data_IF_627416981457
#
_entry.id   IF_627416981457
#
_cell.length_a   1.000
_cell.length_b   1.000
_cell.length_c   1.000
_cell.angle_alpha   90.00
_cell.angle_beta   90.00
_cell.angle_gamma   90.00
#
_symmetry.space_group_name_H-M   'P 1'
#
loop_
_entity.id
_entity.type
_entity.pdbx_description
1 polymer ?
#
# COMPACT_ATOMS: atom_id res chain seq x y z
N UNK A 1 10.50 -11.49 8.68
CA UNK A 1 9.49 -11.34 9.64
C UNK A 1 7.80 -11.33 8.79
N UNK A 2 6.91 -11.78 9.35
CA UNK A 2 5.51 -11.91 9.05
C UNK A 2 5.12 -10.66 9.32
N UNK A 3 4.78 -9.45 8.46
CA UNK A 3 3.90 -8.01 8.72
C UNK A 3 2.91 -8.28 8.28
N UNK A 4 1.54 -7.63 8.38
CA UNK A 4 -0.11 -7.37 7.60
C UNK A 4 -0.34 -6.22 7.60
N UNK A 5 -0.91 -5.54 6.47
CA UNK A 5 -1.67 -4.42 6.67
C UNK A 5 -2.59 -4.89 5.90
N UNK A 6 -3.61 -3.77 6.31
CA UNK A 6 -5.02 -3.43 5.88
C UNK A 6 -5.31 -1.88 5.28
N UNK A 7 -5.47 -1.53 3.90
CA UNK A 7 -5.71 -0.57 3.60
C UNK A 7 -7.38 -0.92 3.56
N UNK A 8 -8.13 0.41 3.97
CA UNK A 8 -9.40 0.53 3.59
C UNK A 8 -9.64 1.96 2.64
N UNK A 9 -10.24 1.79 1.60
CA UNK A 9 -10.71 2.99 0.71
C UNK A 9 -11.85 3.02 0.47
N UNK A 10 -12.47 4.53 1.22
CA UNK A 10 -13.83 4.73 0.41
C UNK A 10 -13.71 6.11 -0.49
N UNK A 11 -13.91 6.52 -1.44
CA UNK A 11 -13.91 7.62 -2.16
C UNK A 11 -14.54 8.66 -1.90
N UNK A 12 -15.91 8.03 -1.80
CA UNK A 12 -17.17 8.57 -1.93
C UNK A 12 -17.04 9.79 -0.35
N UNK A 13 -17.03 9.06 0.83
CA UNK A 13 -16.33 9.63 2.02
C UNK A 13 -14.85 10.36 2.05
N UNK A 14 -14.42 9.82 1.33
CA UNK A 14 -12.57 10.46 0.99
C UNK A 14 -11.61 9.48 2.28
N UNK A 15 -12.36 8.67 2.60
CA UNK A 15 -11.83 8.18 3.57
C UNK A 15 -10.55 7.31 3.08
N UNK A 16 -9.23 7.35 4.00
CA UNK A 16 -8.13 6.48 3.68
C UNK A 16 -7.76 5.90 5.19
N UNK A 17 -7.68 4.61 4.90
CA UNK A 17 -7.33 3.69 6.00
C UNK A 17 -5.88 3.13 5.81
N UNK A 18 -5.17 2.82 6.23
CA UNK A 18 -3.74 2.28 5.84
C UNK A 18 -2.79 1.78 7.22
N UNK A 19 -3.19 0.72 7.74
CA UNK A 19 -2.79 0.17 9.17
C UNK A 19 -1.99 -0.95 9.22
N UNK A 20 -0.76 -1.05 10.21
CA UNK A 20 0.38 -2.09 9.66
C UNK A 20 0.12 -2.95 11.13
N UNK A 21 0.55 -4.14 11.19
CA UNK A 21 0.31 -5.05 12.53
C UNK A 21 1.85 -4.79 13.20
N UNK A 22 2.42 -3.68 13.21
CA UNK A 22 3.84 -3.04 13.95
C UNK A 22 2.80 -1.84 14.15
N UNK A 23 1.39 -1.58 14.50
CA UNK A 23 1.14 -0.38 14.92
C UNK A 23 1.39 1.03 14.55
N UNK A 24 1.82 1.02 12.97
CA UNK A 24 1.99 2.50 12.56
C UNK A 24 0.35 2.45 11.77
N UNK A 25 0.20 3.85 11.48
CA UNK A 25 -0.49 3.78 10.06
C UNK A 25 -1.17 5.03 10.17
N UNK A 26 -1.95 5.44 9.24
CA UNK A 26 -2.82 6.59 9.23
C UNK A 26 -4.25 6.15 8.81
N UNK A 27 -5.24 7.53 8.98
CA UNK A 27 -6.68 7.67 9.27
C UNK A 27 -6.56 8.72 8.20
N UNK A 28 -7.41 9.28 7.51
CA UNK A 28 -7.21 10.48 6.79
C UNK A 28 -8.90 10.40 5.88
N UNK A 29 -9.69 11.18 6.62
CA UNK A 29 -10.99 11.96 6.09
C UNK A 29 -10.82 12.97 4.77
N UNK A 30 -10.89 13.04 3.52
CA UNK A 30 -10.21 14.35 2.82
C UNK A 30 -9.08 14.47 2.95
N UNK A 31 -8.64 16.05 3.58
CA UNK A 31 -7.84 16.24 3.68
C UNK A 31 -7.47 16.63 5.60
N UNK A 32 -8.28 15.93 6.50
CA UNK A 32 -8.27 15.74 7.69
C UNK A 32 -7.42 14.40 8.41
N UNK A 33 -6.25 14.78 8.98
CA UNK A 33 -5.63 13.48 9.54
C UNK A 33 -6.56 13.22 10.80
N UNK A 34 -7.11 12.02 10.38
CA UNK A 34 -7.92 11.62 11.70
C UNK A 34 -7.07 11.00 13.17
N UNK A 35 -6.10 10.28 12.48
CA UNK A 35 -4.76 9.57 12.66
C UNK A 35 -3.84 9.43 12.51
N UNK A 36 -2.38 9.54 12.84
CA UNK A 36 -1.62 9.13 12.76
C UNK A 36 -0.24 8.04 13.33
N UNK A 37 0.66 7.30 13.27
CA UNK A 37 1.47 6.79 13.86
C UNK A 37 1.75 7.63 14.80
N UNK A 38 2.53 6.55 15.84
CA UNK A 38 2.08 5.41 16.20
C UNK A 38 1.08 5.09 16.96
N UNK A 39 0.14 4.15 16.77
CA UNK A 39 -0.97 4.32 17.41
C UNK A 39 -1.35 3.30 17.94
N UNK A 40 -0.88 3.14 18.99
CA UNK A 40 -1.99 2.39 20.45
C UNK A 40 -2.86 2.68 21.46
N UNK A 41 -3.57 2.17 22.09
CA UNK A 41 -2.97 0.78 22.97
C UNK A 41 -4.23 -0.41 22.87
N UNK A 42 -3.85 -1.35 22.19
CA UNK A 42 -3.98 -2.86 22.36
C UNK A 42 -3.97 -3.71 21.42
N UNK A 43 -2.67 -2.86 20.24
CA UNK A 43 -2.16 -3.49 18.82
C UNK A 43 -3.25 -4.00 17.84
N UNK A 44 -3.43 -4.27 16.75
CA UNK A 44 -4.13 -4.71 15.77
C UNK A 44 -3.83 -6.22 16.10
N UNK A 45 -5.07 -6.53 16.77
CA UNK A 45 -5.33 -7.83 16.92
C UNK A 45 -4.98 -8.94 15.62
N UNK A 46 -4.66 -9.89 15.45
CA UNK A 46 -3.68 -10.11 14.54
C UNK A 46 -4.52 -10.01 12.66
N UNK A 47 -4.55 -8.87 12.30
CA UNK A 47 -5.08 -9.01 10.98
C UNK A 47 -5.37 -9.98 10.30
N UNK A 48 -6.53 -10.44 10.79
CA UNK A 48 -6.74 -12.37 10.26
C UNK A 48 -8.61 -11.76 9.38
N UNK A 49 -8.67 -12.50 8.17
CA UNK A 49 -10.35 -12.56 7.66
C UNK A 49 -10.80 -12.93 8.42
N UNK A 50 -12.15 -12.02 8.12
CA UNK A 50 -13.58 -12.38 9.77
C UNK A 50 -13.12 -11.43 10.81
N UNK A 51 -11.93 -10.88 11.38
CA UNK A 51 -11.85 -10.44 12.34
C UNK A 51 -12.73 -9.07 12.71
N UNK A 52 -13.27 -8.86 13.59
CA UNK A 52 -13.63 -7.13 13.81
C UNK A 52 -11.77 -6.21 14.03
N UNK A 53 -11.82 -5.33 13.24
CA UNK A 53 -10.58 -4.47 13.78
C UNK A 53 -11.55 -2.93 14.33
N UNK A 54 -10.98 -2.85 15.31
CA UNK A 54 -11.33 -1.79 16.46
C UNK A 54 -10.17 -1.30 16.76
N UNK A 55 -10.24 0.24 16.65
CA UNK A 55 -8.79 1.48 16.80
C UNK A 55 -9.86 2.86 17.51
N UNK A 56 -9.10 2.73 18.68
CA UNK A 56 -9.55 3.98 19.18
C UNK A 56 -8.56 5.12 19.15
N UNK A 57 -8.82 6.36 18.85
CA UNK A 57 -7.89 7.61 18.09
C UNK A 57 -7.67 8.71 19.18
N UNK A 58 -6.97 9.54 19.22
CA UNK A 58 -7.75 10.57 19.75
C UNK A 58 -8.90 11.47 19.12
N UNK A 59 -9.08 11.34 18.09
CA UNK A 59 -10.43 12.31 17.43
C UNK A 59 -11.50 11.33 17.18
N UNK A 60 -11.05 10.15 17.94
CA UNK A 60 -12.73 9.04 17.40
C UNK A 60 -11.99 8.04 17.69
N UNK A 61 -12.91 7.31 16.56
CA UNK A 61 -13.26 5.27 17.07
C UNK A 61 -13.23 4.90 15.61
N UNK A 62 -12.25 3.87 14.91
CA UNK A 62 -12.56 3.14 13.88
C UNK A 62 -13.18 2.12 14.24
N UNK A 63 -14.59 0.76 13.86
CA UNK A 63 -14.62 -0.22 14.02
C UNK A 63 -15.28 -0.54 13.27
N UNK A 64 -14.44 -1.96 12.24
CA UNK A 64 -15.17 -2.15 11.13
C UNK A 64 -14.89 -4.05 10.92
N UNK A 65 -15.58 -4.59 10.26
CA UNK A 65 -15.05 -6.06 9.84
C UNK A 65 -14.83 -6.03 8.28
N UNK A 66 -14.07 -7.06 8.05
CA UNK A 66 -12.83 -7.31 6.73
C UNK A 66 -13.10 -8.32 6.52
N UNK A 67 -14.01 -8.66 4.90
CA UNK A 67 -14.22 -10.30 4.63
C UNK A 67 -13.14 -10.31 3.02
N UNK A 68 -12.96 -11.29 3.05
CA UNK A 68 -11.96 -11.63 2.06
C UNK A 68 -12.62 -12.13 0.72
N UNK A 69 -12.46 -11.47 -0.39
CA UNK A 69 -13.50 -11.68 -1.61
C UNK A 69 -12.60 -12.24 -2.66
N UNK A 70 -12.39 -13.53 -2.86
CA UNK A 70 -11.70 -14.57 -3.74
C UNK A 70 -10.45 -14.28 -3.14
N UNK A 71 -9.44 -15.28 -4.19
CA UNK A 71 -8.36 -15.63 -4.28
C UNK A 71 -7.09 -14.45 -3.97
N UNK A 72 -6.08 -14.72 -3.18
CA UNK A 72 -5.22 -13.90 -2.94
C UNK A 72 -3.83 -13.55 -3.93
N UNK A 73 -3.86 -12.54 -4.65
CA UNK A 73 -2.65 -12.68 -5.42
C UNK A 73 -1.20 -12.55 -5.03
N UNK A 74 -0.41 -13.21 -5.15
CA UNK A 74 1.19 -14.10 -4.32
C UNK A 74 2.11 -13.67 -5.63
N UNK A 75 2.95 -12.75 -5.36
CA UNK A 75 4.03 -12.60 -6.15
C UNK A 75 5.73 -12.71 -5.54
N UNK A 76 6.38 -12.64 -5.55
CA UNK A 76 7.91 -12.78 -5.12
C UNK A 76 9.22 -12.34 -5.87
N UNK A 77 9.93 -11.45 -5.06
CA UNK A 77 11.07 -10.80 -5.35
C UNK A 77 12.34 -11.41 -4.68
N UNK A 78 13.87 -11.32 -5.39
CA UNK A 78 15.11 -11.00 -5.02
C UNK A 78 15.03 -10.61 -3.30
N UNK A 79 14.82 -9.28 -3.35
CA UNK A 79 14.70 -8.21 -2.62
C UNK A 79 13.88 -8.24 -2.12
N UNK A 80 12.33 -7.54 -2.82
CA UNK A 80 11.08 -7.56 -2.46
C UNK A 80 10.57 -8.58 -1.49
N UNK A 81 10.91 -9.86 -1.53
CA UNK A 81 10.66 -11.00 -1.10
C UNK A 81 9.21 -11.27 -1.28
N UNK A 82 8.15 -12.08 -0.38
CA UNK A 82 7.20 -12.54 -1.27
C UNK A 82 5.88 -11.98 -0.13
N UNK A 83 5.12 -11.14 -1.72
CA UNK A 83 3.67 -10.68 -1.13
C UNK A 83 2.57 -11.56 -1.30
N UNK A 84 1.80 -10.88 -0.56
CA UNK A 84 0.34 -11.53 -0.91
C UNK A 84 -0.17 -10.27 -0.60
N UNK A 85 -1.46 -10.26 -1.53
CA UNK A 85 -3.05 -8.75 -1.00
C UNK A 85 -4.04 -9.98 -1.74
N UNK A 86 -5.19 -9.79 -0.59
CA UNK A 86 -6.91 -9.59 -1.18
C UNK A 86 -7.35 -8.91 -1.19
N UNK A 87 -8.49 -8.24 -1.73
CA UNK A 87 -9.46 -8.13 -1.77
C UNK A 87 -10.32 -7.85 -1.01
N UNK A 88 -10.52 -7.08 -0.31
CA UNK A 88 -11.44 -7.22 1.08
C UNK A 88 -13.01 -6.64 0.88
N UNK A 89 -13.98 -6.84 1.46
CA UNK A 89 -15.27 -5.96 1.84
C UNK A 89 -15.27 -5.37 3.17
N UNK A 90 -14.99 -4.25 3.45
CA UNK A 90 -15.24 -3.53 4.77
C UNK A 90 -16.38 -2.93 5.06
N UNK A 91 -17.17 -3.72 6.18
CA UNK A 91 -17.92 -2.89 6.74
C UNK A 91 -18.43 -2.52 8.22
N UNK A 92 -18.53 -0.93 8.59
CA UNK A 92 -18.57 -0.74 10.10
C UNK A 92 -18.79 0.63 10.17
N UNK A 93 -18.13 1.68 11.30
CA UNK A 93 -18.35 3.10 11.16
C UNK A 93 -16.70 3.34 11.42
N UNK A 94 -16.38 4.73 11.27
CA UNK A 94 -15.74 5.60 11.81
C UNK A 94 -16.37 6.75 12.58
N UNK A 95 -16.10 6.89 13.72
CA UNK A 95 -16.64 8.27 14.58
C UNK A 95 -15.25 9.42 14.31
N UNK A 96 -15.73 10.60 13.93
CA UNK A 96 -14.88 11.44 14.07
C UNK A 96 -15.52 12.98 14.66
N UNK A 97 -14.93 13.46 15.54
CA UNK A 97 -15.46 14.68 16.34
C UNK A 97 -17.14 14.65 16.60
N UNK A 98 -17.42 13.53 17.03
CA UNK A 98 -18.76 13.47 17.17
C UNK A 98 -19.54 12.66 16.25
N UNK A 99 -18.89 12.91 14.84
CA UNK A 99 -20.01 12.52 13.98
C UNK A 99 -19.87 11.46 13.60
N UNK A 100 -20.92 10.07 13.31
CA UNK A 100 -20.47 8.64 13.02
C UNK A 100 -21.07 8.79 11.23
N UNK A 101 -19.85 8.01 10.91
CA UNK A 101 -19.43 7.85 9.20
C UNK A 101 -19.51 6.31 8.84
N UNK A 102 -20.96 5.61 8.25
CA UNK A 102 -21.30 4.30 7.97
C UNK A 102 -20.14 4.00 6.91
N UNK A 103 -19.44 2.65 7.53
CA UNK A 103 -18.62 2.28 6.11
C UNK A 103 -18.98 1.22 5.33
N UNK A 104 -19.60 0.80 3.91
CA UNK A 104 -19.46 -0.16 3.14
C UNK A 104 -18.75 0.26 2.08
N UNK A 105 -17.64 -0.18 2.15
CA UNK A 105 -16.41 -0.47 1.16
C UNK A 105 -15.41 -1.33 0.68
N UNK A 106 -14.42 -0.95 -0.14
CA UNK A 106 -13.40 -1.72 -0.39
C UNK A 106 -12.40 -1.62 0.47
N UNK A 107 -11.40 -2.59 0.56
CA UNK A 107 -9.70 -2.51 0.71
C UNK A 107 -9.27 -3.96 0.42
N UNK A 108 -7.80 -3.50 0.78
CA UNK A 108 -6.82 -4.87 0.66
C UNK A 108 -6.16 -5.34 2.14
N UNK A 109 -6.17 -6.41 1.79
CA UNK A 109 -5.25 -6.86 3.14
C UNK A 109 -4.25 -7.69 2.35
N UNK A 110 -3.13 -6.98 2.74
CA UNK A 110 -1.59 -7.10 2.63
C UNK A 110 -1.12 -8.21 3.47
N UNK A 111 -0.32 -8.97 2.91
CA UNK A 111 0.99 -10.02 3.43
C UNK A 111 1.78 -10.31 3.21
N UNK A 112 3.50 -9.66 3.74
CA UNK A 112 4.39 -9.47 3.70
C UNK A 112 5.16 -10.64 4.31
N UNK A 113 5.89 -11.47 3.85
CA UNK A 113 6.86 -13.06 4.32
C UNK A 113 8.18 -12.27 3.93
N UNK A 114 9.37 -11.40 4.78
CA UNK A 114 10.74 -11.18 4.64
C UNK A 114 11.13 -12.76 4.18
N UNK A 115 11.96 -12.81 3.32
CA UNK A 115 13.17 -14.49 3.30
C UNK A 115 13.91 -14.44 5.12
N UNK A 116 13.79 -15.87 5.46
CA UNK A 116 14.22 -16.36 6.91
C UNK A 116 15.85 -15.90 7.08
N UNK A 117 16.57 -15.66 5.77
CA UNK A 117 17.77 -15.07 5.74
C UNK A 117 18.19 -13.38 5.63
N UNK A 118 17.31 -12.95 5.86
CA UNK A 118 17.24 -11.61 5.87
C UNK A 118 18.26 -10.87 6.73
N UNK A 119 18.56 -11.53 7.52
CA UNK A 119 19.61 -11.39 8.52
C UNK A 119 21.03 -10.93 7.90
N UNK A 120 21.35 -11.47 6.64
CA UNK A 120 22.36 -11.66 5.60
C UNK A 120 22.26 -10.79 4.38
N UNK A 121 21.15 -10.62 4.35
CA UNK A 121 20.73 -9.86 2.89
C UNK A 121 21.28 -8.25 2.69
N UNK A 122 21.18 -7.73 1.93
CA UNK A 122 21.55 -6.56 1.86
C UNK A 122 20.86 -5.60 2.20
N UNK A 123 21.07 -4.80 3.07
CA UNK A 123 20.08 -3.62 3.67
C UNK A 123 19.95 -2.70 2.78
N UNK A 124 18.31 -2.54 2.98
CA UNK A 124 17.19 -1.42 2.34
C UNK A 124 17.42 -0.61 1.98
N UNK A 125 17.99 0.57 0.36
CA UNK A 125 17.85 1.87 0.71
C UNK A 125 16.68 2.59 0.42
N UNK A 126 15.95 1.61 -0.21
CA UNK A 126 14.84 2.32 -0.47
C UNK A 126 13.39 1.07 -0.72
N UNK A 127 12.53 0.98 0.06
CA UNK A 127 11.13 0.84 -1.02
C UNK A 127 9.89 1.21 -0.99
N UNK A 128 9.11 0.62 -2.03
CA UNK A 128 8.43 1.22 -2.94
C UNK A 128 7.18 0.29 -2.77
N UNK A 129 5.65 0.76 -2.53
CA UNK A 129 4.81 -0.92 -2.23
C UNK A 129 3.52 0.09 -3.03
N UNK A 130 2.97 0.04 -4.18
CA UNK A 130 1.71 0.78 -4.99
C UNK A 130 0.43 -0.59 -4.90
N UNK A 131 0.09 -0.25 -4.67
CA UNK A 131 -1.66 -0.94 -4.61
C UNK A 131 -2.74 -0.42 -5.62
N UNK A 132 -3.52 -0.93 -6.52
CA UNK A 132 -4.67 -0.43 -7.12
C UNK A 132 -6.08 -1.57 -7.61
N UNK A 133 -7.01 -0.61 -6.42
CA UNK A 133 -8.30 -1.60 -7.29
C UNK A 133 -8.57 -0.78 -8.10
N UNK A 134 -9.03 -1.18 -8.78
CA UNK A 134 -9.33 -1.04 -10.20
C UNK A 134 -11.14 -1.29 -10.10
N UNK A 135 -11.60 -0.10 -10.68
CA UNK A 135 -13.04 -0.15 -10.76
C UNK A 135 -13.61 -1.36 -11.65
N UNK A 136 -13.20 -1.85 -12.01
CA UNK A 136 -14.10 -3.43 -12.58
C UNK A 136 -14.17 -4.64 -11.53
N UNK A 137 -12.97 -4.03 -10.37
CA UNK A 137 -13.03 -4.80 -9.37
C UNK A 137 -11.73 -5.78 -9.90
N UNK A 138 -10.96 -5.69 -10.51
CA UNK A 138 -9.52 -6.16 -10.63
C UNK A 138 -8.45 -4.96 -8.91
N UNK A 139 -7.57 -6.14 -9.23
CA UNK A 139 -6.35 -5.36 -8.26
C UNK A 139 -4.87 -5.46 -8.84
N UNK A 140 -4.33 -4.30 -8.36
CA UNK A 140 -2.94 -4.75 -8.96
C UNK A 140 -2.10 -4.43 -7.89
N UNK A 141 -1.01 -5.21 -7.46
CA UNK A 141 -0.34 -4.74 -6.76
C UNK A 141 1.57 -4.88 -7.24
N UNK A 142 2.47 -4.15 -7.10
CA UNK A 142 3.41 -3.55 -7.55
C UNK A 142 4.20 -3.36 -5.67
N UNK A 143 5.73 -4.32 -5.87
CA UNK A 143 7.12 -3.84 -5.20
C UNK A 143 8.05 -3.70 -5.86
N UNK A 144 9.09 -2.52 -5.18
CA UNK A 144 10.25 -2.36 -5.77
C UNK A 144 10.95 -2.23 -4.51
N UNK A 145 12.14 -2.70 -4.56
CA UNK A 145 13.27 -2.77 -3.20
C UNK A 145 14.31 -2.46 -4.33
N UNK A 146 15.17 -0.96 -3.46
CA UNK A 146 16.36 -1.26 -3.85
C UNK A 146 17.69 -1.49 -2.63
N UNK A 147 18.58 -1.68 -2.49
CA UNK A 147 20.02 -1.93 -1.29
C UNK A 147 20.17 -0.38 -1.33
N UNK A 148 20.66 -0.48 -0.17
CA UNK A 148 21.59 0.96 0.72
C UNK A 148 22.68 1.18 -0.44
N UNK A 149 22.98 2.74 -0.62
CA UNK A 149 24.22 2.97 -1.20
C UNK A 149 24.06 3.82 -2.48
N UNK A 150 25.24 4.20 -2.99
CA UNK A 150 25.33 4.92 -4.44
C UNK A 150 24.89 4.10 -5.40
N UNK A 151 23.51 4.17 -5.63
CA UNK A 151 22.75 2.90 -6.54
C UNK A 151 22.14 3.77 -7.62
N UNK A 152 22.38 2.72 -9.08
CA UNK A 152 21.73 3.63 -10.12
C UNK A 152 19.94 2.91 -10.29
N UNK A 153 19.32 3.15 -11.02
CA UNK A 153 18.05 3.20 -11.35
C UNK A 153 18.03 1.91 -11.65
N UNK A 154 18.66 1.24 -12.68
CA UNK A 154 18.86 -0.24 -12.66
C UNK A 154 18.93 -1.27 -12.20
N UNK A 155 19.67 -0.97 -10.37
CA UNK A 155 19.42 -1.41 -8.63
C UNK A 155 18.40 -1.95 -8.50
N UNK A 156 17.43 -1.18 -8.27
CA UNK A 156 15.91 -1.68 -7.99
C UNK A 156 14.80 -2.56 -8.72
N UNK A 157 14.83 -3.50 -7.89
CA UNK A 157 14.05 -4.93 -8.22
C UNK A 157 12.64 -4.32 -8.24
N UNK A 158 11.90 -4.53 -9.15
CA UNK A 158 10.34 -4.24 -9.31
C UNK A 158 9.58 -5.46 -9.61
N UNK A 159 8.97 -5.74 -9.04
CA UNK A 159 8.10 -6.86 -9.53
C UNK A 159 6.26 -6.26 -9.24
N UNK A 160 5.11 -7.65 -9.86
CA UNK A 160 3.88 -6.98 -9.83
C UNK A 160 3.51 -7.84 -10.60
N UNK A 161 1.95 -7.66 -10.01
CA UNK A 161 0.96 -8.86 -10.46
C UNK A 161 -0.86 -8.31 -10.38
N UNK A 162 -1.48 -8.90 -11.18
CA UNK A 162 -3.03 -7.97 -11.60
C UNK A 162 -3.34 -9.47 -11.22
N UNK A 163 -4.78 -9.77 -9.81
CA UNK A 163 -5.84 -9.87 -10.56
C UNK A 163 -7.04 -8.94 -11.30
N UNK A 164 -7.80 -9.69 -12.36
CA UNK A 164 -8.96 -8.78 -12.70
C UNK A 164 -9.68 -10.19 -13.61
N UNK A 165 -11.21 -9.71 -14.18
CA UNK A 165 -12.02 -10.73 -14.54
C UNK A 165 -11.52 -12.05 -15.38
N UNK A 166 -10.33 -11.43 -16.62
CA UNK A 166 -9.57 -11.87 -17.28
C UNK A 166 -8.94 -13.03 -16.60
N UNK A 167 -8.42 -13.02 -15.43
CA UNK A 167 -7.67 -14.01 -14.99
C UNK A 167 -6.45 -13.52 -14.04
N UNK A 168 -5.31 -14.36 -13.74
CA UNK A 168 -4.27 -13.88 -12.83
C UNK A 168 -3.37 -13.59 -14.26
N UNK A 169 -2.19 -12.57 -13.56
CA UNK A 169 -0.98 -12.55 -14.63
C UNK A 169 0.00 -11.73 -13.47
N UNK A 170 1.35 -12.49 -13.68
CA UNK A 170 2.45 -11.91 -13.01
C UNK A 170 3.10 -11.07 -14.31
N UNK A 171 4.17 -9.95 -14.29
CA UNK A 171 4.75 -9.04 -14.86
C UNK A 171 6.11 -9.44 -15.21
N UNK A 172 6.86 -9.86 -15.84
CA UNK A 172 7.90 -9.93 -16.33
C UNK A 172 8.67 -8.63 -16.18
N UNK A 173 8.00 -7.68 -16.60
CA UNK A 173 8.92 -6.31 -16.74
C UNK A 173 7.75 -5.12 -16.14
N UNK A 174 8.52 -4.37 -15.26
CA UNK A 174 7.68 -3.45 -14.39
C UNK A 174 8.65 -1.96 -14.83
N UNK A 175 8.08 -0.93 -14.60
CA UNK A 175 8.57 0.16 -15.13
C UNK A 175 8.28 0.92 -13.95
N UNK A 176 8.27 1.53 -12.72
CA UNK A 176 7.89 2.48 -12.03
C UNK A 176 8.69 3.87 -11.80
N UNK A 177 7.99 4.57 -12.40
CA UNK A 177 8.70 6.05 -11.93
C UNK A 177 8.07 7.08 -11.19
N UNK A 178 8.09 7.66 -10.91
CA UNK A 178 7.99 8.90 -9.55
C UNK A 178 8.36 10.06 -9.81
N UNK A 179 7.15 11.30 -9.86
CA UNK A 179 7.85 12.65 -9.19
C UNK A 179 7.26 13.13 -7.93
N UNK A 180 8.57 13.22 -7.37
CA UNK A 180 8.13 14.06 -5.87
C UNK A 180 8.23 15.71 -5.99
N UNK A 181 7.03 16.09 -4.61
CA UNK A 181 7.19 16.96 -4.23
C UNK A 181 9.03 17.69 -3.88
N UNK A 182 8.69 18.94 -2.96
CA UNK A 182 10.13 19.57 -2.54
C UNK A 182 10.18 19.25 -1.47
N UNK A 183 9.24 18.32 -0.69
CA UNK A 183 9.34 17.47 0.62
C UNK A 183 9.84 16.05 0.16
N UNK A 184 10.52 15.75 -1.19
CA UNK A 184 10.33 14.50 -1.33
C UNK A 184 9.47 13.26 -1.15
N UNK A 185 8.09 13.89 -1.34
CA UNK A 185 6.76 12.90 -1.25
C UNK A 185 6.27 12.60 -2.63
N UNK A 186 6.06 11.58 -3.21
CA UNK A 186 4.98 11.23 -4.18
C UNK A 186 3.91 12.17 -4.45
N UNK A 187 4.48 12.64 -5.66
CA UNK A 187 3.07 13.39 -6.42
C UNK A 187 2.64 12.66 -7.12
N UNK A 188 3.47 12.58 -8.66
CA UNK A 188 3.10 11.84 -9.54
C UNK A 188 3.36 10.26 -9.68
N UNK A 189 3.04 9.60 -10.30
CA UNK A 189 3.75 8.59 -10.39
C UNK A 189 3.22 7.66 -12.46
N UNK A 190 3.96 6.68 -12.92
CA UNK A 190 3.83 6.18 -13.72
C UNK A 190 3.94 4.85 -13.70
N UNK A 191 3.15 3.72 -14.37
CA UNK A 191 3.54 2.23 -14.53
C UNK A 191 3.47 1.96 -16.12
N UNK A 192 4.38 1.25 -16.47
CA UNK A 192 4.73 0.24 -17.58
C UNK A 192 4.94 -1.24 -16.69
N UNK A 193 3.71 -1.63 -17.37
CA UNK A 193 4.21 -3.78 -17.01
C UNK A 193 3.58 -4.42 -18.38
N UNK A 194 4.68 -4.88 -18.56
CA UNK A 194 4.98 -5.76 -19.81
C UNK A 194 4.64 -7.74 -19.10
N UNK A 195 3.59 -8.76 -19.13
CA UNK A 195 3.77 -9.67 -19.25
C UNK A 195 4.71 -10.70 -19.76
N UNK A 196 4.52 -11.15 -19.16
CA UNK A 196 6.20 -12.66 -19.58
C UNK A 196 5.32 -13.18 -21.02
N UNK A 197 4.00 -12.72 -21.57
CA UNK A 197 3.70 -13.62 -22.84
C UNK A 197 3.47 -12.06 -23.91
N UNK A 198 3.39 -12.37 -25.07
CA UNK A 198 3.14 -11.52 -26.19
C UNK A 198 1.59 -11.27 -26.59
N UNK A 199 1.06 -12.46 -26.09
CA UNK A 199 -0.34 -13.01 -26.41
C UNK A 199 -1.16 -11.71 -25.90
N UNK A 200 -0.55 -10.66 -24.39
CA UNK A 200 -0.88 -9.96 -23.19
C UNK A 200 -0.41 -8.62 -23.48
N UNK A 201 -1.38 -7.38 -24.41
CA UNK A 201 -0.77 -6.15 -24.08
C UNK A 201 -0.51 -5.90 -22.87
N UNK A 202 1.13 -4.89 -22.81
CA UNK A 202 1.59 -4.20 -21.70
C UNK A 202 0.12 -3.34 -21.37
N UNK A 203 0.58 -3.16 -20.14
CA UNK A 203 -0.27 -1.98 -19.46
C UNK A 203 -0.25 -0.77 -19.03
N UNK A 204 -0.49 0.07 -19.75
CA UNK A 204 0.28 1.16 -18.87
C UNK A 204 -0.38 2.46 -18.38
N UNK A 205 0.22 2.64 -17.18
CA UNK A 205 -0.66 3.80 -16.14
C UNK A 205 -0.33 5.25 -15.68
N UNK A 206 -0.99 6.18 -15.57
CA UNK A 206 -0.13 7.24 -14.40
C UNK A 206 -1.16 7.28 -13.14
N UNK A 207 -0.59 7.53 -12.34
CA UNK A 207 -1.58 8.09 -10.89
C UNK A 207 -1.05 9.73 -10.29
N UNK A 208 -1.94 10.24 -9.50
CA UNK A 208 -1.42 11.52 -8.93
C UNK A 208 -2.38 11.28 -7.57
N UNK A 209 -1.05 12.10 -6.48
CA UNK A 209 -1.82 11.99 -5.00
C UNK A 209 -3.15 12.27 -5.04
N UNK A 210 -3.74 12.20 -4.16
CA UNK A 210 -5.21 13.01 -3.63
C UNK A 210 -4.89 13.21 -2.01
N UNK A 211 -4.00 12.73 -1.17
CA UNK A 211 -3.80 12.82 -0.06
C UNK A 211 -2.59 12.14 0.73
N UNK A 212 -2.10 12.25 1.66
CA UNK A 212 -1.02 11.78 1.88
C UNK A 212 -0.41 11.71 3.18
N UNK A 213 0.39 11.40 4.26
CA UNK A 213 0.92 11.44 5.29
C UNK A 213 2.16 11.13 5.17
N UNK A 214 3.08 11.54 6.19
CA UNK A 214 4.91 11.73 6.59
C UNK A 214 5.00 10.81 7.80
N UNK A 215 5.53 9.34 8.37
CA UNK A 215 5.29 9.12 9.35
C UNK A 215 6.97 9.24 9.38
N UNK A 216 7.85 9.01 10.72
CA UNK A 216 9.31 8.64 10.97
C UNK A 216 9.02 7.34 12.14
N UNK A 217 9.55 5.99 11.57
CA UNK A 217 9.21 5.41 12.66
C UNK A 217 10.47 4.47 12.37
N UNK A 218 11.68 4.01 13.70
CA UNK A 218 12.38 2.75 13.63
C UNK A 218 13.30 3.63 13.00
N UNK A 219 14.15 4.81 12.57
CA UNK A 219 15.22 5.20 12.06
C UNK A 219 14.54 5.18 10.33
N UNK A 220 13.45 4.89 10.02
CA UNK A 220 12.86 4.99 8.44
C UNK A 220 11.98 6.34 8.20
N UNK A 221 11.98 6.95 7.20
CA UNK A 221 10.79 7.99 6.65
C UNK A 221 9.76 7.40 5.96
N UNK A 222 8.34 7.36 5.90
CA UNK A 222 7.86 6.85 5.62
C UNK A 222 6.77 7.55 5.05
N UNK A 223 6.82 7.64 3.60
CA UNK A 223 5.22 8.53 2.98
C UNK A 223 4.29 7.49 2.32
N UNK A 224 3.84 7.66 2.70
CA UNK A 224 2.03 6.99 2.61
C UNK A 224 0.69 7.71 1.92
N UNK A 225 0.37 7.15 1.00
CA UNK A 225 -0.40 8.34 0.06
C UNK A 225 -1.59 7.18 -0.45
N UNK A 226 -3.34 8.26 -0.90
CA UNK A 226 -3.59 7.39 -1.28
C UNK A 226 -4.08 8.35 -3.05
N UNK A 227 -3.32 7.30 -3.62
CA UNK A 227 -3.41 7.50 -5.35
C UNK A 227 -4.85 7.49 -6.23
N UNK A 228 -4.93 8.32 -6.74
CA UNK A 228 -6.10 8.09 -8.16
C UNK A 228 -5.35 8.13 -9.46
N UNK A 229 -5.72 6.53 -10.03
CA UNK A 229 -5.31 6.00 -11.58
C UNK A 229 -5.34 6.05 -12.91
N UNK A 230 -5.15 5.89 -13.33
CA UNK A 230 -5.78 5.64 -14.18
C UNK A 230 -4.97 4.99 -15.60
N UNK A 231 -5.16 3.36 -16.02
CA UNK A 231 -4.25 2.37 -16.40
C UNK A 231 -4.80 1.87 -17.68
N UNK A 232 -4.53 2.71 -19.02
CA UNK A 232 -5.11 2.32 -20.05
C UNK A 232 -6.90 2.51 -20.16
N UNK A 233 -7.07 3.28 -19.68
CA UNK A 233 -8.45 3.67 -19.67
C UNK A 233 -9.27 3.33 -18.18
N UNK A 234 -8.53 2.35 -17.60
CA UNK A 234 -9.39 1.64 -16.37
C UNK A 234 -9.07 2.75 -15.13
N UNK A 235 -9.88 3.32 -14.61
CA UNK A 235 -10.01 3.95 -13.43
C UNK A 235 -9.62 3.20 -12.12
N UNK A 236 -8.78 3.65 -11.42
CA UNK A 236 -8.26 2.94 -10.31
C UNK A 236 -8.26 3.72 -9.28
N UNK A 237 -8.31 3.38 -7.50
CA UNK A 237 -7.63 4.12 -6.63
C UNK A 237 -6.70 2.73 -6.09
N UNK A 238 -5.96 3.60 -4.93
CA UNK A 238 -5.44 3.16 -3.86
C UNK A 238 -4.05 3.65 -3.52
N UNK A 239 -3.29 2.87 -2.46
CA UNK A 239 -1.99 3.13 -1.97
C UNK A 239 -0.70 3.32 -2.72
N UNK A 240 -0.01 4.31 -2.70
CA UNK A 240 1.38 4.32 -2.66
C UNK A 240 1.96 4.84 -1.43
N UNK A 241 3.01 3.66 -1.35
CA UNK A 241 3.69 3.84 0.14
C UNK A 241 5.45 3.72 -0.20
N UNK A 242 5.89 4.90 0.19
CA UNK A 242 7.97 4.63 -0.08
C UNK A 242 8.74 4.83 1.08
N UNK A 243 9.09 3.92 1.51
CA UNK A 243 10.16 4.02 2.67
C UNK A 243 11.57 3.94 2.54
N UNK A 244 11.77 4.75 3.17
CA UNK A 244 13.42 5.46 2.96
C UNK A 244 13.91 4.92 4.25
N UNK A 245 15.87 4.64 4.77
CA UNK A 245 15.99 5.55 6.10
C UNK A 245 16.22 6.44 6.47
N UNK A 246 16.08 6.86 7.45
CA UNK A 246 16.02 8.14 7.36
C UNK A 246 17.63 9.17 7.29
N UNK A 247 17.94 10.09 6.67
CA UNK A 247 19.01 10.51 6.45
C UNK A 247 19.69 10.64 8.08
N UNK A 248 20.91 10.16 7.94
CA UNK A 248 21.48 10.36 9.30
C UNK A 248 22.19 12.20 9.01
N UNK A 249 21.89 12.87 9.61
CA UNK A 249 22.51 14.27 9.61
C UNK A 249 23.96 14.10 9.80
N UNK A 250 24.39 14.63 8.97
CA UNK A 250 25.96 14.58 9.02
C UNK A 250 26.49 15.88 10.45
N UNK A 251 27.43 15.02 11.49
CA UNK A 251 28.16 15.67 11.91
C UNK A 251 29.01 16.50 11.64
#
# INVERSE_FOLDING_TARGET
MKTRTIEILDPESGLFVSLTSGGNGAIMLGEDVVAAAPIPVGGLDPLVDGSPLELETEHGELAVRIESTGEPISFDGELTGRREASLVETRGRLTHHGEEIELDCRGVLHRHEEKEDAGSGPVLGLTRDATIILADGGLICVASAAPAGDIDHGDEETVAAITHPGGYIEFDQVLLSTEYDSAGRQHRATLELWPATDDVAALHGAGSVVTGCTAKVGGSTINTALFRWSLDGHLGLGRYEITRPTAVAAA
#
